data_IF_588227789326
#
_entry.id   IF_588227789326
#
_cell.length_a   1.000
_cell.length_b   1.000
_cell.length_c   1.000
_cell.angle_alpha   90.00
_cell.angle_beta   90.00
_cell.angle_gamma   90.00
#
_symmetry.space_group_name_H-M   'P 1'
#
loop_
_entity.id
_entity.type
_entity.pdbx_description
1 polymer ?
#
# COMPACT_ATOMS: atom_id res chain seq x y z
N UNK A 1 36.42 -18.65 -31.92
CA UNK A 1 35.37 -19.66 -31.08
C UNK A 1 34.44 -18.46 -31.28
N UNK A 2 33.36 -18.56 -32.09
CA UNK A 2 31.96 -17.45 -31.88
C UNK A 2 31.08 -18.18 -31.32
N UNK A 3 30.06 -18.01 -30.59
CA UNK A 3 29.49 -18.65 -29.12
C UNK A 3 28.10 -18.12 -30.50
N UNK A 4 27.88 -19.29 -30.66
CA UNK A 4 26.37 -19.42 -31.72
C UNK A 4 25.37 -19.18 -30.65
N UNK A 5 25.35 -18.03 -30.44
CA UNK A 5 23.58 -17.15 -29.89
C UNK A 5 22.67 -17.33 -30.61
N UNK A 6 21.53 -18.27 -30.44
CA UNK A 6 20.31 -18.53 -30.67
C UNK A 6 19.65 -17.31 -30.64
N UNK A 7 19.50 -16.62 -32.04
CA UNK A 7 18.44 -15.29 -32.12
C UNK A 7 16.93 -15.04 -31.07
N UNK A 8 17.62 -14.63 -30.55
CA UNK A 8 15.99 -14.57 -29.44
C UNK A 8 15.23 -12.96 -30.26
N UNK A 9 13.81 -13.90 -30.49
CA UNK A 9 12.74 -12.55 -30.74
C UNK A 9 12.19 -11.83 -29.90
N UNK A 10 12.28 -10.58 -30.25
CA UNK A 10 11.68 -9.35 -29.63
C UNK A 10 10.08 -9.73 -29.18
N UNK A 11 10.55 -9.06 -27.96
CA UNK A 11 8.68 -8.88 -27.19
C UNK A 11 8.56 -7.59 -26.71
N UNK A 12 7.12 -7.23 -26.82
CA UNK A 12 6.63 -5.81 -26.51
C UNK A 12 6.64 -5.71 -25.23
N UNK A 13 7.14 -5.33 -24.50
CA UNK A 13 7.09 -5.13 -22.81
C UNK A 13 7.44 -3.62 -22.50
N UNK A 14 7.11 -2.60 -23.26
CA UNK A 14 7.03 -0.90 -22.99
C UNK A 14 6.32 -0.73 -22.60
N UNK A 15 5.97 -0.99 -21.32
CA UNK A 15 4.86 -0.37 -20.14
C UNK A 15 4.51 1.22 -20.35
N UNK A 16 5.13 1.75 -21.16
CA UNK A 16 4.91 3.14 -21.58
C UNK A 16 3.59 3.05 -22.46
N UNK A 17 3.68 2.17 -23.47
CA UNK A 17 3.61 2.29 -24.77
C UNK A 17 2.04 1.59 -24.30
N UNK A 18 1.21 0.74 -23.15
CA UNK A 18 0.46 0.06 -22.61
C UNK A 18 -0.44 1.16 -21.94
N UNK A 19 -2.04 1.37 -21.98
CA UNK A 19 -2.81 1.79 -21.36
C UNK A 19 -3.54 0.75 -20.16
N UNK A 20 -3.45 1.26 -19.65
CA UNK A 20 -3.47 0.69 -17.92
C UNK A 20 -4.96 1.00 -17.71
N UNK A 21 -6.18 -0.11 -17.34
CA UNK A 21 -7.32 0.54 -16.76
C UNK A 21 -7.57 0.81 -15.10
N UNK A 22 -8.19 1.62 -15.16
CA UNK A 22 -8.61 1.83 -13.23
C UNK A 22 -8.29 0.59 -12.47
N UNK A 23 -8.81 -0.62 -12.88
CA UNK A 23 -8.97 -1.93 -12.21
C UNK A 23 -7.62 -2.61 -11.96
N UNK A 24 -6.12 -1.63 -13.32
CA UNK A 24 -5.34 -2.33 -13.12
C UNK A 24 -4.44 -1.78 -12.22
N UNK A 25 -4.70 -0.43 -11.82
CA UNK A 25 -4.14 0.40 -11.50
C UNK A 25 -3.95 0.19 -9.97
N UNK A 26 -5.40 -0.03 -9.30
CA UNK A 26 -5.96 -0.39 -7.86
C UNK A 26 -5.00 -1.42 -7.70
N UNK A 27 -4.93 -2.94 -8.90
CA UNK A 27 -3.72 -4.34 -8.46
C UNK A 27 -2.49 -3.81 -7.99
N UNK A 28 -1.93 -3.27 -8.46
CA UNK A 28 -0.64 -2.68 -8.65
C UNK A 28 -0.57 -2.32 -7.44
N UNK A 29 -1.22 -1.21 -7.29
CA UNK A 29 -1.21 -0.07 -5.85
C UNK A 29 -1.56 -1.60 -4.73
N UNK A 30 -2.13 -2.29 -4.77
CA UNK A 30 -2.79 -3.48 -3.96
C UNK A 30 -1.60 -4.25 -3.63
N UNK A 31 -0.80 -4.69 -4.28
CA UNK A 31 0.99 -5.05 -4.28
C UNK A 31 1.69 -4.10 -3.65
N UNK A 32 1.98 -3.11 -4.63
CA UNK A 32 3.02 -2.01 -3.67
C UNK A 32 2.51 -1.63 -1.82
N UNK A 33 1.52 -2.01 -1.53
CA UNK A 33 1.16 -1.23 -0.25
C UNK A 33 1.36 -2.71 0.49
N UNK A 34 1.37 -3.72 0.12
CA UNK A 34 1.64 -5.15 0.93
C UNK A 34 3.20 -5.31 0.58
N UNK A 35 3.69 -4.79 -0.09
CA UNK A 35 5.67 -5.03 0.50
C UNK A 35 5.67 -3.50 1.27
N UNK A 36 5.42 -2.83 1.19
CA UNK A 36 5.35 -1.47 2.19
C UNK A 36 4.95 -1.81 3.37
N UNK A 37 3.80 -2.35 4.19
CA UNK A 37 3.12 -2.90 5.20
C UNK A 37 3.89 -4.20 5.68
N UNK A 38 4.27 -5.05 5.10
CA UNK A 38 5.59 -6.00 5.37
C UNK A 38 6.45 -5.06 6.20
N UNK A 39 7.05 -4.47 5.24
CA UNK A 39 8.34 -3.61 6.05
C UNK A 39 8.12 -2.79 6.96
N UNK A 40 6.84 -2.24 7.25
CA UNK A 40 6.32 -0.99 8.34
C UNK A 40 6.24 -2.32 9.84
N UNK A 41 5.66 -3.22 9.59
CA UNK A 41 5.51 -4.07 11.06
C UNK A 41 6.62 -3.85 11.46
N UNK A 42 7.95 -3.90 10.97
CA UNK A 42 9.29 -4.03 11.52
C UNK A 42 9.81 -2.72 12.47
N UNK A 43 9.52 -1.38 11.59
CA UNK A 43 9.21 -0.38 11.73
C UNK A 43 8.29 -0.38 13.55
N UNK A 44 7.44 -0.54 13.37
CA UNK A 44 6.06 -0.65 14.22
C UNK A 44 6.30 -1.52 15.69
N UNK A 45 6.71 -2.47 15.21
CA UNK A 45 7.22 -3.35 16.12
C UNK A 45 8.58 -2.98 16.98
N UNK A 46 9.47 -2.35 16.38
CA UNK A 46 10.45 -1.55 17.22
C UNK A 46 10.00 -0.35 17.60
N UNK A 47 9.27 0.56 17.36
CA UNK A 47 8.61 1.71 17.86
C UNK A 47 7.50 1.07 19.32
N UNK A 48 6.96 0.11 18.67
CA UNK A 48 6.30 -0.41 20.36
C UNK A 48 6.85 -1.11 21.07
N UNK A 49 8.05 -1.78 21.00
CA UNK A 49 9.00 -2.40 21.84
C UNK A 49 10.09 -1.05 22.62
N UNK A 50 10.22 -0.06 21.78
CA UNK A 50 10.93 1.13 22.46
C UNK A 50 9.68 1.29 23.43
N UNK A 51 8.51 2.15 23.17
CA UNK A 51 7.11 2.71 23.46
C UNK A 51 7.36 1.83 25.35
N UNK A 52 7.23 0.62 25.05
CA UNK A 52 6.85 -0.21 26.50
C UNK A 52 8.14 -0.72 27.19
N UNK A 53 9.43 -0.34 26.56
CA UNK A 53 10.43 -1.09 27.82
C UNK A 53 10.75 -0.24 29.15
N UNK A 54 10.87 1.19 28.99
CA UNK A 54 10.45 1.72 30.57
C UNK A 54 9.88 2.63 30.40
N UNK A 55 9.69 3.90 31.18
CA UNK A 55 9.33 5.54 31.21
C UNK A 55 10.41 6.32 30.56
N UNK A 56 11.30 6.14 30.13
CA UNK A 56 12.28 6.84 29.59
C UNK A 56 12.24 6.31 28.36
N UNK A 57 11.97 5.34 27.92
CA UNK A 57 11.49 4.62 26.83
C UNK A 57 10.65 4.84 26.02
N UNK A 58 9.23 5.31 26.90
CA UNK A 58 8.12 5.59 26.16
C UNK A 58 8.86 6.89 26.00
N UNK A 59 9.15 7.76 26.67
CA UNK A 59 9.56 9.32 26.22
C UNK A 59 10.31 8.91 25.25
N UNK A 60 11.45 8.45 24.98
CA UNK A 60 12.38 8.21 23.76
C UNK A 60 11.72 7.81 22.12
N UNK A 61 10.55 7.04 22.50
CA UNK A 61 9.42 6.96 21.46
C UNK A 61 8.55 8.49 21.54
N UNK A 62 8.17 8.79 22.45
CA UNK A 62 7.51 9.95 21.69
C UNK A 62 8.18 11.12 21.18
N UNK A 63 9.36 11.12 21.61
CA UNK A 63 10.24 12.04 21.03
C UNK A 63 10.74 12.17 19.44
N UNK A 64 10.79 10.52 19.25
CA UNK A 64 10.86 10.47 17.80
C UNK A 64 9.36 10.55 16.80
N UNK A 65 8.44 10.42 17.29
CA UNK A 65 6.95 10.67 16.71
C UNK A 65 6.76 12.06 16.67
N UNK A 66 7.44 12.84 17.64
CA UNK A 66 7.44 14.29 17.09
C UNK A 66 7.80 14.96 15.93
N UNK A 67 9.20 13.95 15.27
CA UNK A 67 9.54 14.66 14.71
C UNK A 67 9.21 14.85 13.08
N UNK A 68 8.81 15.56 12.25
CA UNK A 68 8.19 16.20 11.57
C UNK A 68 8.11 15.03 10.05
N UNK A 69 9.47 14.75 9.71
CA UNK A 69 10.03 13.64 8.88
C UNK A 69 9.41 12.26 9.05
N UNK A 70 9.31 11.54 10.62
CA UNK A 70 8.95 10.41 11.10
C UNK A 70 7.42 10.80 11.03
N UNK A 71 6.86 11.54 11.75
CA UNK A 71 4.97 12.37 11.20
C UNK A 71 4.77 11.44 9.44
N UNK A 72 5.59 11.92 8.73
CA UNK A 72 5.33 11.65 7.58
C UNK A 72 5.67 10.21 7.23
N UNK A 73 6.09 9.54 7.42
CA UNK A 73 6.77 8.09 7.59
C UNK A 73 5.41 7.48 8.27
N UNK A 74 5.20 8.07 8.88
CA UNK A 74 4.28 7.34 10.06
C UNK A 74 2.63 7.22 9.05
N UNK A 75 2.50 8.04 9.01
CA UNK A 75 1.51 9.24 7.88
C UNK A 75 1.19 7.77 6.64
N UNK A 76 2.49 7.84 5.81
CA UNK A 76 2.72 6.79 5.21
C UNK A 76 2.60 5.51 5.01
N UNK A 77 2.73 5.00 6.17
CA UNK A 77 2.92 3.60 6.90
C UNK A 77 1.15 3.33 6.84
N UNK A 78 0.10 4.33 7.56
CA UNK A 78 -0.86 4.07 7.99
C UNK A 78 -1.90 4.27 6.56
N UNK A 79 -1.15 5.14 5.74
CA UNK A 79 -2.25 5.06 4.52
C UNK A 79 -2.04 3.90 3.44
N UNK A 80 -0.80 3.31 3.15
CA UNK A 80 -0.57 2.17 3.01
C UNK A 80 -1.27 1.13 3.37
N UNK A 81 -1.04 0.90 4.72
CA UNK A 81 -2.07 0.05 5.42
C UNK A 81 -3.47 0.17 5.39
N UNK A 82 -3.98 1.30 5.55
CA UNK A 82 -5.44 1.50 4.97
C UNK A 82 -5.98 1.49 3.83
N UNK A 83 -4.98 1.27 2.18
CA UNK A 83 -5.29 0.63 1.11
C UNK A 83 -5.21 -0.34 1.00
N UNK A 84 -4.33 -1.34 1.51
CA UNK A 84 -4.23 -2.62 1.41
C UNK A 84 -5.36 -3.31 1.63
N UNK A 85 -5.92 -2.95 3.27
CA UNK A 85 -7.17 -2.94 3.76
C UNK A 85 -8.20 -2.87 3.55
N UNK A 86 -8.14 -1.79 2.41
CA UNK A 86 -9.72 -1.48 1.44
C UNK A 86 -9.58 -2.51 0.26
N UNK A 87 -8.22 -2.15 0.07
CA UNK A 87 -8.35 -3.26 -1.48
C UNK A 87 -8.45 -4.95 -1.14
N UNK A 88 -8.05 -4.99 -0.01
CA UNK A 88 -8.10 -6.64 0.01
C UNK A 88 -9.65 -7.17 0.74
N UNK A 89 -10.18 -6.13 1.24
CA UNK A 89 -11.75 -6.09 1.65
C UNK A 89 -12.58 -5.83 0.10
N UNK A 90 -11.88 -5.36 -1.00
CA UNK A 90 -12.57 -5.50 -2.12
C UNK A 90 -12.80 -6.63 -2.77
N UNK A 91 -11.59 -7.51 -2.25
CA UNK A 91 -10.81 -8.46 -3.08
C UNK A 91 -12.14 -9.78 -2.43
N UNK A 92 -12.24 -9.91 -1.59
CA UNK A 92 -12.98 -10.68 -0.67
C UNK A 92 -14.62 -10.56 -0.76
N UNK A 93 -15.01 -9.53 -0.99
CA UNK A 93 -16.27 -9.20 -1.39
C UNK A 93 -16.60 -9.91 -2.78
N UNK A 94 -16.06 -9.89 -3.95
CA UNK A 94 -15.27 -10.49 -5.30
C UNK A 94 -15.68 -11.66 -4.82
N UNK A 95 -14.24 -12.12 -3.91
CA UNK A 95 -14.09 -14.03 -3.70
C UNK A 95 -15.91 -14.74 -3.29
N UNK A 96 -16.33 -13.76 -2.31
CA UNK A 96 -17.72 -14.40 -1.85
C UNK A 96 -19.18 -13.80 -2.21
N UNK A 97 -18.83 -13.38 -3.52
CA UNK A 97 -19.97 -13.03 -4.15
C UNK A 97 -20.84 -11.72 -4.15
N UNK A 98 -20.18 -10.91 -3.16
CA UNK A 98 -21.03 -9.65 -2.35
C UNK A 98 -20.83 -8.64 -3.59
N UNK A 99 -20.14 -9.00 -4.83
CA UNK A 99 -19.90 -7.58 -5.64
C UNK A 99 -20.01 -8.47 -6.98
N UNK A 100 -20.55 -8.16 -7.75
CA UNK A 100 -20.74 -8.37 -9.43
C UNK A 100 -19.12 -8.80 -10.09
N UNK A 101 -18.75 -9.06 -10.72
CA UNK A 101 -17.27 -9.34 -11.77
C UNK A 101 -17.38 -8.88 -12.92
N UNK A 102 -18.24 -8.00 -12.86
CA UNK A 102 -18.22 -6.98 -14.69
C UNK A 102 -17.01 -6.01 -14.67
N UNK A 103 -16.94 -5.38 -15.53
CA UNK A 103 -15.70 -4.56 -15.84
C UNK A 103 -16.52 -3.47 -15.37
N UNK A 104 -17.24 -2.75 -15.27
CA UNK A 104 -17.97 -1.57 -14.79
C UNK A 104 -18.15 -1.47 -13.18
N UNK A 105 -18.94 -2.87 -12.89
CA UNK A 105 -18.41 -3.22 -11.68
C UNK A 105 -17.29 -2.68 -10.80
N UNK A 106 -16.68 -3.22 -11.59
CA UNK A 106 -14.86 -3.24 -11.14
C UNK A 106 -14.23 -2.29 -11.45
N UNK A 107 -14.49 -1.17 -12.08
CA UNK A 107 -14.12 0.08 -12.47
C UNK A 107 -14.61 0.89 -11.04
N UNK A 108 -16.06 0.96 -10.60
CA UNK A 108 -16.88 1.34 -9.79
C UNK A 108 -16.26 1.22 -8.32
N UNK A 109 -16.12 0.17 -8.24
CA UNK A 109 -15.82 -0.31 -6.69
C UNK A 109 -13.65 0.39 -6.59
N UNK A 110 -13.19 0.05 -7.29
CA UNK A 110 -11.98 0.64 -7.57
C UNK A 110 -11.52 2.06 -7.03
N UNK A 111 -12.78 2.72 -7.70
CA UNK A 111 -13.00 4.65 -7.38
C UNK A 111 -13.36 4.17 -5.84
N UNK A 112 -14.37 3.48 -5.44
CA UNK A 112 -14.65 4.09 -4.45
C UNK A 112 -13.53 3.35 -3.79
N UNK A 113 -12.55 1.86 -3.66
CA UNK A 113 -11.69 2.08 -2.61
C UNK A 113 -10.62 3.43 -2.45
N UNK A 114 -10.23 3.78 -3.59
CA UNK A 114 -9.58 5.25 -3.69
C UNK A 114 -9.67 6.08 -2.68
N UNK A 115 -11.31 6.45 -3.19
CA UNK A 115 -11.99 7.59 -2.18
C UNK A 115 -12.09 7.42 -0.69
N UNK A 116 -12.60 5.91 -0.44
CA UNK A 116 -12.38 5.44 0.92
C UNK A 116 -10.83 5.53 1.64
N UNK A 117 -9.43 5.25 1.24
CA UNK A 117 -8.51 5.25 1.35
C UNK A 117 -8.28 6.90 1.51
N UNK A 118 -8.88 7.51 0.50
CA UNK A 118 -8.41 9.24 0.79
C UNK A 118 -9.06 9.56 1.94
N UNK A 119 -10.20 8.98 2.49
CA UNK A 119 -10.27 9.58 3.79
C UNK A 119 -9.77 9.02 4.80
N UNK A 120 -9.30 7.92 5.13
CA UNK A 120 -8.55 7.10 5.81
C UNK A 120 -7.51 7.88 6.23
N UNK A 121 -6.57 8.29 5.40
CA UNK A 121 -5.78 8.80 5.02
C UNK A 121 -5.28 10.31 5.80
N UNK A 122 -6.27 10.92 5.45
CA UNK A 122 -6.51 12.30 5.87
C UNK A 122 -7.05 11.88 7.39
N UNK A 123 -7.69 10.89 7.92
CA UNK A 123 -8.07 10.50 9.48
C UNK A 123 -6.45 10.23 10.41
N UNK A 124 -5.35 9.31 9.40
CA UNK A 124 -4.40 9.11 9.71
C UNK A 124 -2.92 10.23 10.20
N UNK A 125 -3.33 10.98 9.15
CA UNK A 125 -3.20 12.84 9.38
C UNK A 125 -3.12 13.18 10.47
N UNK A 126 -4.40 13.44 10.76
CA UNK A 126 -5.49 14.24 11.86
C UNK A 126 -4.32 13.35 13.21
N UNK A 127 -4.53 11.91 12.94
CA UNK A 127 -4.09 11.19 14.21
C UNK A 127 -2.28 11.51 14.49
N UNK A 128 -1.82 11.01 13.29
CA UNK A 128 -0.06 11.45 13.25
C UNK A 128 0.22 12.82 13.88
N UNK A 129 -0.39 13.72 12.90
CA UNK A 129 -0.09 15.11 13.47
C UNK A 129 -0.98 15.98 14.79
#
# INVERSE_FOLDING_TARGET
>A
MIRNVKKQRPVNLDLKTIRFPVTAIASILHRVSGVITFVAVGILLWLLGTSLSSPEGFQQASDIMNGFFVKFIMWGILTALAYHVVGGVRHMLMDFGYLEETFEAGKRTANISFVITVVLSLLAGVLVW
#
